data_IF_821826721228
#
_entry.id   IF_821826721228
#
_cell.length_a   1.000
_cell.length_b   1.000
_cell.length_c   1.000
_cell.angle_alpha   90.00
_cell.angle_beta   90.00
_cell.angle_gamma   90.00
#
_symmetry.space_group_name_H-M   'P 1'
#
loop_
_entity.id
_entity.type
_entity.pdbx_description
1 polymer ?
#
# COMPACT_ATOMS: atom_id res chain seq x y z
N UNK A 1 -9.59 5.41 -28.75
CA UNK A 1 -9.94 6.22 -29.69
C UNK A 1 -10.40 4.75 -30.62
N UNK A 2 -11.28 4.38 -31.73
CA UNK A 2 -11.91 4.15 -32.31
C UNK A 2 -10.24 3.64 -33.19
N UNK A 3 -9.94 2.15 -33.22
CA UNK A 3 -8.45 1.75 -33.77
C UNK A 3 -7.69 1.55 -33.10
N UNK A 4 -7.57 2.26 -31.88
CA UNK A 4 -6.32 2.56 -30.97
C UNK A 4 -6.35 0.75 -30.55
N UNK A 5 -5.07 -0.08 -30.64
CA UNK A 5 -4.63 -1.38 -29.83
C UNK A 5 -4.18 -0.47 -28.47
N UNK A 6 -5.04 -1.48 -27.30
CA UNK A 6 -4.83 -1.93 -25.96
C UNK A 6 -4.59 -2.78 -25.47
N UNK A 7 -3.80 -3.23 -24.55
CA UNK A 7 -3.98 -4.25 -23.62
C UNK A 7 -4.98 -4.15 -22.47
N UNK A 8 -5.88 -5.21 -22.15
CA UNK A 8 -6.58 -5.20 -21.63
C UNK A 8 -6.91 -7.04 -20.33
N UNK A 9 -7.13 -7.24 -18.89
CA UNK A 9 -7.36 -7.78 -18.94
C UNK A 9 -8.37 -8.60 -18.58
N UNK A 10 -8.58 -10.14 -19.22
CA UNK A 10 -10.11 -10.94 -18.42
C UNK A 10 -10.18 -11.28 -17.52
N UNK A 11 -11.15 -10.15 -17.06
CA UNK A 11 -11.59 -10.26 -15.77
C UNK A 11 -12.78 -10.96 -15.49
N UNK A 12 -13.36 -11.45 -16.20
CA UNK A 12 -14.42 -13.33 -16.20
C UNK A 12 -14.59 -13.60 -17.66
N UNK A 13 -15.02 -14.52 -17.85
CA UNK A 13 -16.00 -15.52 -19.08
C UNK A 13 -17.00 -16.25 -18.71
N UNK A 14 -18.38 -15.74 -19.37
CA UNK A 14 -19.53 -16.24 -18.77
C UNK A 14 -19.60 -16.74 -19.91
N UNK A 15 -20.46 -18.30 -19.99
CA UNK A 15 -21.28 -19.19 -20.38
C UNK A 15 -22.61 -18.59 -20.93
N UNK A 16 -23.04 -18.06 -21.75
CA UNK A 16 -24.64 -17.92 -22.02
C UNK A 16 -25.18 -18.81 -23.70
N UNK A 17 -26.94 -19.29 -23.65
CA UNK A 17 -27.26 -19.52 -24.63
C UNK A 17 -26.52 -18.95 -25.58
N UNK A 18 -26.01 -17.93 -26.16
CA UNK A 18 -25.96 -17.14 -27.18
C UNK A 18 -24.16 -17.34 -27.54
N UNK A 19 -23.93 -17.64 -26.28
CA UNK A 19 -22.00 -18.08 -26.58
C UNK A 19 -21.37 -17.66 -25.16
N UNK A 20 -20.17 -17.65 -25.74
CA UNK A 20 -19.22 -16.48 -24.43
C UNK A 20 -19.21 -15.67 -24.54
N UNK A 21 -19.25 -14.83 -23.20
CA UNK A 21 -19.11 -13.62 -22.85
C UNK A 21 -17.91 -12.98 -22.26
N UNK A 22 -16.70 -12.16 -22.88
CA UNK A 22 -15.81 -12.46 -22.02
C UNK A 22 -15.79 -10.46 -22.20
N UNK A 23 -15.52 -10.58 -20.29
CA UNK A 23 -15.64 -9.15 -19.57
C UNK A 23 -13.91 -8.75 -19.42
N UNK A 24 -13.55 -8.15 -20.13
CA UNK A 24 -12.32 -7.13 -19.80
C UNK A 24 -12.62 -5.95 -19.31
N UNK A 25 -10.82 -5.77 -18.07
CA UNK A 25 -10.56 -4.29 -17.40
C UNK A 25 -9.56 -4.32 -17.34
N UNK A 26 -9.44 -3.02 -17.29
CA UNK A 26 -8.15 -2.15 -17.23
C UNK A 26 -7.71 -1.37 -16.18
N UNK A 27 -8.97 -1.78 -15.07
CA UNK A 27 -9.10 -1.40 -13.68
C UNK A 27 -8.93 -1.85 -12.55
N UNK A 28 -8.77 -3.29 -13.03
CA UNK A 28 -8.28 -4.28 -11.53
C UNK A 28 -6.65 -4.19 -11.57
N UNK A 29 -6.47 -4.82 -10.16
CA UNK A 29 -4.91 -4.50 -9.79
C UNK A 29 -4.56 -5.66 -10.45
N UNK A 30 -4.59 -7.07 -10.81
CA UNK A 30 -4.34 -7.90 -11.85
C UNK A 30 -3.84 -7.79 -13.15
N UNK A 31 -4.35 -6.55 -13.74
CA UNK A 31 -3.51 -5.55 -14.95
C UNK A 31 -2.50 -5.04 -14.59
N UNK A 32 -2.28 -4.30 -13.60
CA UNK A 32 -0.97 -4.00 -13.63
C UNK A 32 -0.04 -4.91 -12.70
N UNK A 33 -0.16 -6.47 -12.11
CA UNK A 33 0.37 -7.82 -11.77
C UNK A 33 0.93 -8.05 -13.07
N UNK A 34 -0.11 -8.52 -13.75
CA UNK A 34 0.17 -9.17 -15.48
C UNK A 34 1.32 -8.69 -16.15
N UNK A 35 1.38 -6.65 -16.43
CA UNK A 35 1.95 -5.67 -17.07
C UNK A 35 3.53 -6.16 -16.29
N UNK A 36 3.64 -5.98 -14.97
CA UNK A 36 4.80 -6.26 -14.17
C UNK A 36 5.34 -7.64 -14.46
N UNK A 37 4.85 -8.48 -14.59
CA UNK A 37 4.99 -10.23 -14.79
C UNK A 37 5.71 -10.03 -16.32
N UNK A 38 5.09 -9.51 -16.98
CA UNK A 38 5.09 -9.38 -18.61
C UNK A 38 6.61 -8.60 -18.85
N UNK A 39 7.06 -7.25 -17.97
CA UNK A 39 8.09 -6.38 -18.15
C UNK A 39 9.54 -6.87 -17.20
N UNK A 40 9.16 -7.71 -16.53
CA UNK A 40 10.30 -8.11 -15.00
C UNK A 40 10.26 -9.14 -14.89
N UNK A 41 11.62 -9.82 -15.48
CA UNK A 41 11.72 -11.59 -15.65
C UNK A 41 11.63 -12.22 -14.85
N UNK A 42 12.44 -11.78 -13.58
CA UNK A 42 12.59 -12.27 -12.22
C UNK A 42 11.23 -12.54 -11.43
N UNK A 43 9.73 -12.04 -11.67
CA UNK A 43 8.92 -12.26 -11.63
C UNK A 43 8.40 -13.63 -12.26
N UNK A 44 8.87 -13.57 -14.06
CA UNK A 44 7.78 -14.84 -14.33
C UNK A 44 8.61 -15.27 -13.96
N UNK A 45 10.15 -15.65 -13.40
CA UNK A 45 10.93 -16.98 -13.30
C UNK A 45 10.47 -17.64 -11.63
N UNK A 46 9.95 -16.44 -11.11
CA UNK A 46 9.42 -16.87 -9.59
C UNK A 46 10.65 -16.72 -8.89
N UNK A 47 11.41 -15.45 -8.74
CA UNK A 47 12.50 -15.52 -8.05
C UNK A 47 11.95 -14.28 -7.13
N UNK A 48 11.41 -12.72 -7.82
CA UNK A 48 10.28 -12.04 -7.44
C UNK A 48 9.33 -12.13 -7.09
N UNK A 49 8.47 -12.16 -6.16
CA UNK A 49 7.07 -13.06 -5.78
C UNK A 49 6.31 -11.74 -5.56
N UNK A 50 5.00 -10.99 -6.57
CA UNK A 50 4.00 -9.69 -6.18
C UNK A 50 3.50 -10.48 -4.74
N UNK A 51 3.29 -9.54 -3.88
CA UNK A 51 2.42 -10.36 -2.87
C UNK A 51 1.53 -9.67 -2.71
N UNK A 52 1.16 -8.24 -2.88
CA UNK A 52 -0.72 -7.60 -3.01
C UNK A 52 -0.28 -6.12 -3.88
N UNK A 53 -0.72 -5.84 -4.76
CA UNK A 53 -1.42 -4.74 -4.88
C UNK A 53 -2.33 -3.43 -4.75
N UNK A 54 -2.42 -2.14 -5.39
CA UNK A 54 -3.71 -1.33 -4.45
C UNK A 54 -3.55 -0.06 -5.65
N UNK A 55 -4.71 -0.14 -6.24
CA UNK A 55 -4.65 0.89 -7.33
C UNK A 55 -5.63 1.86 -7.16
N UNK A 56 -5.47 3.23 -7.94
CA UNK A 56 -5.91 4.19 -8.08
C UNK A 56 -6.06 4.62 -9.50
N UNK A 57 -6.98 3.95 -10.36
CA UNK A 57 -6.54 3.47 -11.73
C UNK A 57 -6.38 4.91 -12.46
N UNK A 58 -5.77 5.19 -13.09
CA UNK A 58 -5.09 6.43 -14.16
C UNK A 58 -4.43 7.16 -13.08
N UNK A 59 -3.96 7.12 -11.90
CA UNK A 59 -3.52 8.38 -10.90
C UNK A 59 -2.24 7.60 -10.61
N UNK A 60 -2.71 6.76 -9.77
CA UNK A 60 -1.56 6.11 -8.90
C UNK A 60 -1.65 4.33 -8.17
N UNK A 61 -0.54 4.16 -7.86
CA UNK A 61 -0.75 2.36 -7.65
C UNK A 61 0.56 2.13 -6.44
N UNK A 62 0.48 1.11 -5.97
CA UNK A 62 1.17 0.37 -4.90
C UNK A 62 1.35 -1.23 -5.40
N UNK A 63 2.75 -1.61 -5.23
CA UNK A 63 2.87 -2.78 -5.72
C UNK A 63 3.98 -3.68 -4.68
N UNK A 64 3.35 -4.76 -3.87
CA UNK A 64 4.39 -5.22 -2.88
C UNK A 64 4.94 -6.19 -3.38
N UNK A 65 6.28 -6.77 -3.34
CA UNK A 65 7.05 -7.05 -3.70
C UNK A 65 7.72 -7.73 -2.30
N UNK A 66 8.16 -9.26 -2.85
CA UNK A 66 9.34 -9.88 -2.34
C UNK A 66 10.61 -10.79 -2.80
N UNK A 67 11.59 -10.91 -2.67
CA UNK A 67 12.29 -11.52 -3.19
C UNK A 67 12.59 -13.17 -2.25
N UNK A 68 12.87 -14.19 -3.31
CA UNK A 68 12.97 -15.73 -2.51
C UNK A 68 14.52 -15.23 -1.81
N UNK A 69 15.87 -14.78 -2.75
CA UNK A 69 16.62 -14.83 -2.34
C UNK A 69 16.48 -13.26 -1.56
N UNK A 70 17.51 -13.38 -0.70
CA UNK A 70 18.33 -11.79 0.06
C UNK A 70 19.15 -11.09 -0.56
N UNK A 71 19.70 -11.42 -1.58
CA UNK A 71 20.89 -10.92 -2.44
C UNK A 71 20.09 -10.23 -3.47
N UNK A 72 18.76 -10.24 -4.23
CA UNK A 72 18.30 -10.07 -4.90
C UNK A 72 17.65 -9.06 -4.29
N UNK A 73 17.83 -7.68 -5.10
CA UNK A 73 16.94 -6.37 -4.85
C UNK A 73 15.71 -6.18 -5.57
N UNK A 74 14.00 -6.72 -4.69
CA UNK A 74 12.80 -7.16 -5.72
C UNK A 74 12.58 -5.32 -6.06
N UNK A 75 12.98 -4.29 -5.44
CA UNK A 75 12.57 -3.13 -6.03
C UNK A 75 13.33 -2.67 -6.85
N UNK A 76 14.84 -2.29 -7.34
CA UNK A 76 15.56 -2.35 -8.11
C UNK A 76 15.37 -3.10 -9.59
N UNK A 77 15.16 -4.59 -9.32
CA UNK A 77 14.47 -5.22 -10.34
C UNK A 77 12.99 -4.79 -10.56
N UNK A 78 12.28 -4.45 -9.94
CA UNK A 78 10.44 -4.12 -10.98
C UNK A 78 11.16 -2.51 -11.07
N UNK A 79 11.64 -1.95 -10.86
CA UNK A 79 11.78 -0.22 -11.38
C UNK A 79 12.93 -0.47 -12.72
N UNK A 80 14.35 -1.31 -13.09
CA UNK A 80 14.95 -1.35 -13.84
C UNK A 80 16.21 -0.23 -13.69
N UNK A 81 16.69 -0.78 -15.11
CA UNK A 81 17.77 0.50 -15.55
C UNK A 81 17.14 1.68 -15.44
N UNK A 82 17.02 3.25 -15.02
CA UNK A 82 17.20 4.23 -14.72
C UNK A 82 15.52 4.53 -14.85
N UNK A 83 14.54 3.38 -14.60
CA UNK A 83 13.26 3.37 -14.37
C UNK A 83 12.73 3.05 -15.54
N UNK A 84 13.35 1.92 -16.44
CA UNK A 84 12.55 1.98 -17.49
C UNK A 84 10.89 1.09 -17.57
N UNK A 85 11.93 -0.11 -16.71
CA UNK A 85 10.46 -1.27 -16.64
C UNK A 85 8.86 -0.64 -16.10
N UNK A 86 9.53 0.26 -14.70
CA UNK A 86 8.35 0.87 -13.96
C UNK A 86 7.53 2.02 -15.00
N UNK A 87 8.58 2.59 -15.89
CA UNK A 87 7.94 3.49 -16.46
C UNK A 87 7.09 3.20 -18.35
N UNK A 88 7.81 1.68 -18.76
CA UNK A 88 7.04 0.88 -19.46
C UNK A 88 5.27 0.51 -18.91
N UNK A 89 5.40 0.24 -17.73
CA UNK A 89 4.13 -0.17 -16.97
C UNK A 89 3.26 0.90 -17.23
N UNK A 90 3.59 2.26 -16.79
CA UNK A 90 3.60 3.48 -16.53
C UNK A 90 2.77 3.86 -17.50
N UNK A 91 3.01 3.62 -18.74
CA UNK A 91 2.38 3.91 -20.12
C UNK A 91 1.59 3.17 -20.24
N UNK A 92 1.71 1.97 -20.64
CA UNK A 92 0.97 1.06 -20.44
C UNK A 92 -0.54 1.44 -19.95
N UNK A 93 -0.58 2.12 -18.72
CA UNK A 93 -1.46 2.66 -17.63
C UNK A 93 -1.76 4.15 -17.67
N UNK A 94 -1.60 4.53 -18.99
CA UNK A 94 -1.82 5.65 -19.46
C UNK A 94 -1.13 6.96 -18.47
N UNK A 95 0.34 6.53 -17.77
CA UNK A 95 0.67 7.88 -16.95
C UNK A 95 0.27 7.40 -15.63
N UNK A 96 -0.29 6.26 -15.11
CA UNK A 96 -0.68 5.30 -13.75
C UNK A 96 0.73 5.44 -13.16
N UNK A 97 1.39 6.52 -11.66
CA UNK A 97 2.29 6.39 -11.64
C UNK A 97 2.61 5.15 -10.23
N UNK A 98 3.24 3.73 -10.41
CA UNK A 98 3.48 2.87 -9.47
C UNK A 98 4.77 2.80 -8.24
N UNK A 99 4.19 3.17 -7.36
CA UNK A 99 5.51 2.96 -6.15
C UNK A 99 5.49 1.58 -5.94
N UNK A 100 6.97 0.72 -6.01
CA UNK A 100 7.28 -0.10 -5.82
C UNK A 100 7.47 -0.10 -4.56
N UNK A 101 6.91 -1.31 -3.52
CA UNK A 101 6.86 -1.63 -1.54
C UNK A 101 7.62 -3.06 -1.48
N UNK A 102 8.74 -2.66 -0.86
CA UNK A 102 9.25 -4.27 -0.09
C UNK A 102 7.94 -4.65 1.30
N UNK A 103 7.87 -6.16 0.79
CA UNK A 103 6.88 -6.64 1.55
C UNK A 103 7.49 -7.40 2.33
N UNK A 104 6.90 -6.96 3.79
CA UNK A 104 7.58 -7.64 5.22
C UNK A 104 6.33 -8.81 5.51
N UNK A 105 7.44 -9.42 6.43
CA UNK A 105 6.15 -10.57 7.17
C UNK A 105 5.39 -9.44 8.38
N UNK A 106 6.34 -9.00 9.10
CA UNK A 106 5.99 -7.65 10.19
C UNK A 106 4.83 -7.05 9.52
N UNK A 107 3.60 -7.23 10.20
CA UNK A 107 2.65 -6.41 9.84
C UNK A 107 2.99 -4.43 9.48
N UNK A 108 3.62 -4.15 11.08
CA UNK A 108 3.88 -2.96 10.96
C UNK A 108 4.95 -2.38 10.17
N UNK A 109 6.27 -3.06 10.17
CA UNK A 109 7.03 -3.20 8.86
C UNK A 109 6.73 -2.98 7.66
N UNK A 110 5.55 -3.76 7.58
CA UNK A 110 5.15 -3.43 5.62
C UNK A 110 4.42 -2.39 5.76
N UNK A 111 3.98 -1.90 6.85
CA UNK A 111 2.87 -0.73 6.96
C UNK A 111 3.60 0.62 6.60
N UNK A 112 4.72 0.34 7.64
CA UNK A 112 5.75 1.90 7.00
C UNK A 112 6.76 1.64 6.03
N UNK A 113 6.85 0.67 5.38
CA UNK A 113 7.30 0.66 3.97
C UNK A 113 6.41 1.35 3.07
N UNK A 114 4.94 0.49 3.40
CA UNK A 114 3.83 0.87 2.31
C UNK A 114 3.72 2.21 2.30
N UNK A 115 4.40 3.23 3.26
CA UNK A 115 3.77 4.67 3.41
C UNK A 115 4.79 5.32 2.57
N UNK A 116 5.64 4.82 1.65
CA UNK A 116 6.84 5.48 1.05
C UNK A 116 5.34 6.87 0.16
N UNK A 117 6.23 7.68 -0.02
CA UNK A 117 7.41 8.29 0.22
C UNK A 117 7.76 8.85 1.32
N UNK A 118 6.60 8.67 2.10
CA UNK A 118 6.45 10.06 3.69
C UNK A 118 7.04 8.60 4.73
N UNK A 119 8.34 9.78 5.76
CA UNK A 119 8.83 8.96 6.84
C UNK A 119 7.96 8.73 7.65
N UNK A 120 7.98 7.18 8.08
CA UNK A 120 7.23 7.16 9.27
C UNK A 120 8.02 7.37 11.01
N UNK A 121 7.65 7.85 11.78
CA UNK A 121 8.86 7.99 12.92
C UNK A 121 7.76 7.09 14.26
N UNK A 122 7.02 6.98 14.05
CA UNK A 122 6.39 5.92 15.00
C UNK A 122 5.12 5.44 14.70
N UNK A 123 4.45 3.64 15.33
CA UNK A 123 3.70 2.86 14.46
C UNK A 123 3.31 2.29 16.36
N UNK A 124 1.90 2.64 16.21
CA UNK A 124 1.06 1.95 17.25
C UNK A 124 -0.05 1.11 17.00
N UNK A 125 0.27 -0.61 16.85
CA UNK A 125 -0.82 -1.22 16.15
C UNK A 125 -1.87 -1.90 17.52
N UNK A 126 -2.87 -2.11 17.03
CA UNK A 126 -4.30 -2.22 18.16
C UNK A 126 -4.62 -3.62 17.29
N UNK A 127 -4.17 -4.91 17.30
CA UNK A 127 -4.74 -6.05 16.73
C UNK A 127 -5.84 -6.28 16.53
N UNK A 128 -6.80 -6.19 17.84
CA UNK A 128 -8.31 -6.42 18.30
C UNK A 128 -9.13 -5.32 17.47
N UNK A 129 -8.77 -4.80 17.52
CA UNK A 129 -9.54 -2.93 16.43
C UNK A 129 -9.27 -3.39 14.97
N UNK A 130 -7.87 -4.25 14.64
CA UNK A 130 -7.17 -4.27 12.88
C UNK A 130 -7.43 -2.76 12.36
N UNK A 131 -6.19 -2.15 13.42
CA UNK A 131 -5.88 -0.49 12.68
C UNK A 131 -4.26 -0.51 13.59
N UNK A 132 -4.17 0.32 12.84
CA UNK A 132 -2.28 1.14 13.17
C UNK A 132 -2.51 2.82 12.91
N UNK A 133 -1.88 3.37 14.22
CA UNK A 133 -2.09 4.94 14.37
C UNK A 133 -0.19 4.69 13.83
N UNK A 134 0.17 5.94 12.67
CA UNK A 134 1.21 6.22 12.75
C UNK A 134 1.28 7.54 12.91
N UNK A 135 2.72 8.02 13.69
CA UNK A 135 2.78 9.12 13.89
C UNK A 135 4.46 9.63 12.96
N UNK A 136 3.88 10.52 12.52
CA UNK A 136 5.11 11.33 11.64
C UNK A 136 5.58 12.39 12.22
N UNK A 137 6.62 13.19 11.12
CA UNK A 137 6.99 14.68 11.70
C UNK A 137 5.67 15.52 10.51
N UNK A 138 5.83 16.61 11.20
CA UNK A 138 5.16 17.78 10.77
C UNK A 138 4.72 18.15 9.32
N UNK A 139 6.35 17.63 9.54
CA UNK A 139 6.54 18.47 7.49
C UNK A 139 6.37 16.96 6.60
N UNK A 140 6.35 15.68 7.39
CA UNK A 140 6.19 14.63 6.41
C UNK A 140 4.25 14.33 6.53
N UNK A 141 3.39 14.88 7.63
CA UNK A 141 2.10 14.66 7.59
C UNK A 141 1.51 14.96 6.12
N UNK A 142 1.87 16.31 5.60
CA UNK A 142 0.96 15.82 3.65
C UNK A 142 1.45 15.21 3.11
N UNK A 143 2.61 14.63 3.09
CA UNK A 143 3.23 13.60 2.25
C UNK A 143 2.31 12.25 2.21
N UNK A 144 2.57 11.76 3.84
CA UNK A 144 1.99 10.42 4.50
C UNK A 144 0.19 10.07 4.14
N UNK A 145 -0.30 11.50 3.80
CA UNK A 145 -1.98 11.40 3.90
C UNK A 145 -1.98 12.11 1.85
N UNK A 146 -1.42 12.24 1.34
CA UNK A 146 -1.19 12.23 0.16
C UNK A 146 -2.37 13.21 -0.51
N UNK A 147 -2.00 13.59 -1.51
CA UNK A 147 -3.24 14.34 -2.20
C UNK A 147 -4.74 13.70 -2.31
N UNK A 148 -5.74 14.59 -1.25
CA UNK A 148 -6.83 13.65 -1.16
C UNK A 148 -7.05 12.56 -0.94
N UNK A 149 -6.21 12.04 0.72
CA UNK A 149 -5.50 10.88 0.65
C UNK A 149 -5.28 10.06 0.65
N UNK A 150 -4.89 9.87 -0.81
CA UNK A 150 -4.18 8.63 -1.75
C UNK A 150 -3.55 8.17 -1.47
N UNK A 151 -2.21 8.52 -0.72
CA UNK A 151 -1.06 7.80 0.03
C UNK A 151 -2.01 6.89 0.89
N UNK A 152 -2.46 7.27 1.84
CA UNK A 152 -2.83 6.51 3.13
C UNK A 152 -3.98 5.38 2.46
N UNK A 153 -4.49 5.86 1.36
CA UNK A 153 -5.86 5.03 0.95
C UNK A 153 -4.62 3.92 0.26
N UNK A 154 -4.38 3.92 -0.43
CA UNK A 154 -3.43 2.87 -1.36
C UNK A 154 -2.47 1.88 -0.09
N UNK A 155 -1.73 2.89 0.70
CA UNK A 155 -1.21 2.00 1.71
C UNK A 155 -2.01 1.21 2.58
N UNK A 156 -3.42 1.63 2.97
CA UNK A 156 -4.56 0.86 4.10
C UNK A 156 -5.04 -0.25 3.05
N UNK A 157 -5.20 -0.10 1.46
CA UNK A 157 -6.00 -1.37 0.74
C UNK A 157 -4.50 -2.00 0.32
N UNK A 158 -3.05 -1.69 0.34
CA UNK A 158 -2.54 -2.78 -0.04
C UNK A 158 -2.03 -3.35 1.02
N UNK A 159 -1.96 -3.21 2.29
CA UNK A 159 -1.54 -3.79 3.37
C UNK A 159 -3.00 -4.17 4.41
N UNK A 160 -4.29 -3.74 3.90
CA UNK A 160 -5.26 -4.87 4.57
C UNK A 160 -5.74 -3.64 5.65
N UNK A 161 -4.93 -3.08 6.42
CA UNK A 161 -4.90 -2.30 7.67
C UNK A 161 -5.26 -1.05 7.69
N UNK A 162 -6.32 -0.44 8.87
CA UNK A 162 -6.86 0.52 8.42
C UNK A 162 -5.90 1.21 9.34
N UNK A 163 -5.63 2.19 8.54
CA UNK A 163 -4.31 3.41 8.77
C UNK A 163 -5.04 4.68 9.24
N UNK A 164 -4.49 4.98 10.03
CA UNK A 164 -4.70 6.57 11.07
C UNK A 164 -3.41 7.32 10.92
N UNK A 165 -3.36 8.69 10.43
CA UNK A 165 -2.01 9.64 10.90
C UNK A 165 -1.79 10.64 11.59
N UNK A 166 -1.23 11.06 12.13
CA UNK A 166 -0.84 12.00 12.83
C UNK A 166 0.46 12.88 13.41
N UNK A 167 0.31 14.05 13.20
CA UNK A 167 1.93 13.85 13.45
C UNK A 167 2.40 13.63 15.29
N UNK A 168 3.36 13.70 15.78
CA UNK A 168 4.27 13.11 16.78
C UNK A 168 4.13 14.35 17.70
N UNK A 169 3.55 15.47 17.81
CA UNK A 169 3.09 16.58 18.97
C UNK A 169 1.17 15.88 18.91
N UNK A 170 0.37 15.73 18.13
CA UNK A 170 -1.11 15.15 18.51
C UNK A 170 -0.54 13.57 19.40
N UNK A 171 0.25 12.47 18.53
CA UNK A 171 0.28 11.36 19.41
C UNK A 171 0.46 11.13 20.62
N UNK A 172 1.54 12.76 20.98
CA UNK A 172 1.99 12.29 22.42
C UNK A 172 0.81 13.49 23.15
N UNK A 173 -0.06 13.49 22.86
CA UNK A 173 -0.95 14.48 23.72
C UNK A 173 -2.43 13.30 23.60
N UNK A 174 -2.04 12.78 22.60
CA UNK A 174 -3.39 11.63 22.81
C UNK A 174 -2.87 10.44 23.88
N UNK A 175 -1.70 10.41 23.78
CA UNK A 175 -1.16 9.26 25.02
C UNK A 175 -1.17 9.73 26.46
N UNK A 176 -0.52 10.58 26.54
CA UNK A 176 -0.78 11.74 28.06
C UNK A 176 -2.27 11.97 27.84
N UNK A 177 -3.45 12.08 27.44
CA UNK A 177 -4.87 12.18 27.63
C UNK A 177 -5.08 10.61 28.29
N UNK A 178 -4.67 9.72 27.34
CA UNK A 178 -4.70 8.58 27.50
C UNK A 178 -4.41 7.51 29.12
N UNK A 179 -2.91 8.71 29.66
CA UNK A 179 -2.44 7.73 30.89
C UNK A 179 -3.31 8.32 31.93
N UNK A 180 -3.69 9.56 31.58
CA UNK A 180 -4.25 10.35 32.69
C UNK A 180 -5.90 9.90 32.85
N UNK A 181 -6.35 9.10 32.02
CA UNK A 181 -7.51 8.58 32.20
C UNK A 181 -8.10 7.27 32.79
N UNK A 182 -6.37 6.37 32.43
CA UNK A 182 -6.08 5.26 33.01
C UNK A 182 -5.79 5.08 34.31
N UNK A 183 -5.20 6.54 34.77
CA UNK A 183 -4.72 6.76 35.96
C UNK A 183 -6.22 7.15 36.87
N UNK A 184 -6.83 8.28 36.33
CA UNK A 184 -8.22 8.40 37.04
C UNK A 184 -9.15 7.02 37.34
N UNK A 185 -9.44 6.34 36.43
CA UNK A 185 -9.86 4.83 36.41
C UNK A 185 -9.16 4.10 37.71
N UNK A 186 -7.86 4.05 37.45
CA UNK A 186 -7.44 2.89 38.44
C UNK A 186 -7.46 3.75 40.13
N UNK A 187 -7.02 4.97 40.30
CA UNK A 187 -7.34 5.85 41.83
C UNK A 187 -8.56 5.34 41.89
N UNK A 188 -10.07 5.42 41.17
CA UNK A 188 -11.24 5.42 41.49
C UNK A 188 -11.41 3.97 41.93
N UNK A 189 -10.69 2.97 41.04
CA UNK A 189 -11.15 1.52 41.79
C UNK A 189 -10.31 0.95 42.68
N UNK A 190 -9.00 1.22 43.26
CA UNK A 190 -8.98 1.72 44.06
C UNK A 190 -8.97 2.60 45.57
N UNK A 191 -9.82 3.75 45.10
CA UNK A 191 -10.19 4.35 46.32
C UNK A 191 -8.88 5.19 46.71
N UNK A 192 -8.31 5.57 46.20
CA UNK A 192 -7.03 6.42 45.87
C UNK A 192 -7.19 7.86 45.42
N UNK A 193 -6.53 9.05 46.19
CA UNK A 193 -6.97 9.98 44.97
C UNK A 193 -5.37 9.88 44.31
N UNK A 194 -5.92 10.45 43.12
CA UNK A 194 -4.75 10.38 41.52
C UNK A 194 -3.65 11.76 41.72
N UNK A 195 -3.16 12.22 42.55
CA UNK A 195 -1.54 12.71 42.01
C UNK A 195 -1.01 12.57 40.97
#
# INVERSE_FOLDING_TARGET
RKNDRLRAYIKEVKSTPRGAQIFLSRTVNDMMIELFTMEVPEISEGVIEIKAGARDPGLRSKLAVKAKDKRIDPIGSCIGMRGARVQAVSNELNGERVDIILWDEDPAQFVINAMAPAEVSSIVVDEEKGFMDIAVEEDQLALAIGRGGQNIKLASRLTGWKLNVMSISDADDIQAKELQKTGEKLAEKLGVDAE
#
